data_IF_753158618634
#
_entry.id   IF_753158618634
#
_cell.length_a   1.000
_cell.length_b   1.000
_cell.length_c   1.000
_cell.angle_alpha   90.00
_cell.angle_beta   90.00
_cell.angle_gamma   90.00
#
_symmetry.space_group_name_H-M   'P 1'
#
loop_
_entity.id
_entity.type
_entity.pdbx_description
1 polymer ?
#
# COMPACT_ATOMS: atom_id res chain seq x y z
N UNK A 1 -16.35 3.71 21.67
CA UNK A 1 -16.60 3.60 20.16
C UNK A 1 -16.36 2.48 19.92
N UNK A 2 -17.06 1.32 19.85
CA UNK A 2 -15.78 0.21 18.66
C UNK A 2 -16.16 0.43 17.53
N UNK A 3 -15.33 0.69 16.61
CA UNK A 3 -15.21 0.32 15.57
C UNK A 3 -15.57 -0.49 14.60
N UNK A 4 -16.47 -1.01 13.98
CA UNK A 4 -16.76 -2.49 13.61
C UNK A 4 -15.14 -2.78 13.05
N UNK A 5 -14.53 -4.13 13.44
CA UNK A 5 -13.48 -4.45 12.78
C UNK A 5 -13.35 -4.28 11.31
N UNK A 6 -14.78 -4.68 11.02
CA UNK A 6 -14.70 -4.96 9.07
C UNK A 6 -14.56 -3.35 8.80
N UNK A 7 -14.93 -2.07 9.24
CA UNK A 7 -15.02 -1.13 8.62
C UNK A 7 -13.65 -0.16 8.98
N UNK A 8 -12.29 -0.51 9.58
CA UNK A 8 -10.91 -0.94 10.07
C UNK A 8 -10.31 -1.50 8.92
N UNK A 9 -10.53 -2.11 8.63
CA UNK A 9 -10.18 -3.51 7.64
C UNK A 9 -10.43 -2.76 6.52
N UNK A 10 -11.85 -2.33 5.98
CA UNK A 10 -12.07 -1.97 5.09
C UNK A 10 -11.01 -0.63 4.38
N UNK A 11 -11.10 0.44 5.39
CA UNK A 11 -10.53 1.44 5.23
C UNK A 11 -8.71 1.50 5.34
N UNK A 12 -8.43 0.12 5.70
CA UNK A 12 -6.73 -0.30 5.47
C UNK A 12 -6.57 -0.81 4.00
N UNK A 13 -7.70 -1.52 3.82
CA UNK A 13 -7.80 -2.21 2.26
C UNK A 13 -7.71 -0.72 1.60
N UNK A 14 -8.65 0.08 1.60
CA UNK A 14 -8.32 1.30 0.79
C UNK A 14 -7.39 2.11 1.17
N UNK A 15 -6.60 2.24 2.25
CA UNK A 15 -5.47 2.71 2.00
C UNK A 15 -4.38 2.51 1.06
N UNK A 16 -4.28 0.91 1.67
CA UNK A 16 -3.01 0.24 1.05
C UNK A 16 -3.07 -0.10 -0.48
N UNK A 17 -4.25 -0.32 -0.94
CA UNK A 17 -4.95 -1.04 -2.05
C UNK A 17 -4.72 0.03 -3.90
N UNK A 18 -5.51 1.41 -2.98
CA UNK A 18 -6.36 2.40 -3.67
C UNK A 18 -5.62 3.82 -3.61
N UNK A 19 -5.27 4.31 -1.99
CA UNK A 19 -4.71 6.16 -1.69
C UNK A 19 -3.35 5.90 -1.57
N UNK A 20 -2.57 5.09 -1.25
CA UNK A 20 -1.37 4.65 -1.46
C UNK A 20 -0.03 4.71 -2.43
N UNK A 21 -1.03 3.68 -3.71
CA UNK A 21 -0.62 3.75 -4.86
C UNK A 21 -0.79 4.98 -5.88
N UNK A 22 -1.72 5.63 -5.45
CA UNK A 22 -2.11 7.10 -6.50
C UNK A 22 -1.78 8.10 -5.80
N UNK A 23 -1.14 7.97 -4.83
CA UNK A 23 -0.33 9.04 -4.26
C UNK A 23 1.30 9.37 -4.01
N UNK A 24 2.02 7.96 -4.60
CA UNK A 24 2.94 7.36 -5.18
C UNK A 24 3.37 8.24 -6.40
N UNK A 25 1.69 7.61 -7.34
CA UNK A 25 2.10 7.98 -8.92
C UNK A 25 2.06 9.37 -8.99
N UNK A 26 1.37 10.47 -7.86
CA UNK A 26 1.10 11.66 -8.13
C UNK A 26 2.63 12.40 -7.44
N UNK A 27 3.14 11.78 -6.38
CA UNK A 27 4.58 12.43 -5.83
C UNK A 27 5.54 11.80 -7.12
N UNK A 28 5.98 11.21 -7.40
CA UNK A 28 6.40 10.90 -8.51
C UNK A 28 6.65 11.92 -9.83
N UNK A 29 5.27 12.37 -10.14
CA UNK A 29 4.67 13.35 -11.19
C UNK A 29 5.29 14.25 -10.88
N UNK A 30 5.21 14.67 -9.96
CA UNK A 30 5.79 16.15 -9.37
C UNK A 30 7.02 16.08 -9.11
N UNK A 31 7.90 15.20 -9.67
CA UNK A 31 9.23 15.51 -9.31
C UNK A 31 10.33 14.64 -7.80
N UNK A 32 9.13 14.21 -6.63
CA UNK A 32 9.90 13.79 -6.15
C UNK A 32 10.55 12.30 -6.06
N UNK A 33 11.57 12.37 -5.29
CA UNK A 33 12.38 11.25 -5.85
C UNK A 33 12.35 10.37 -4.65
N UNK A 34 11.39 11.00 -3.27
CA UNK A 34 11.02 9.79 -2.02
C UNK A 34 9.96 10.08 -2.07
N UNK A 35 8.38 9.36 -2.30
CA UNK A 35 7.40 9.66 -2.80
C UNK A 35 6.72 9.11 -1.37
N UNK A 36 7.21 8.46 -0.71
CA UNK A 36 6.83 7.64 0.66
C UNK A 36 7.76 8.17 1.94
N UNK A 37 8.42 9.20 1.56
CA UNK A 37 9.20 9.46 2.74
C UNK A 37 8.37 10.14 4.13
N UNK A 38 8.02 10.09 5.28
CA UNK A 38 7.77 10.64 6.17
C UNK A 38 6.16 9.17 6.25
N UNK A 39 6.21 8.32 5.33
CA UNK A 39 4.73 7.38 5.95
C UNK A 39 5.31 6.70 6.66
N UNK A 40 3.88 5.95 7.74
CA UNK A 40 4.49 5.24 8.44
C UNK A 40 4.91 4.07 8.05
N UNK A 41 6.58 3.39 8.43
CA UNK A 41 7.40 2.43 7.98
C UNK A 41 6.43 0.65 8.37
N UNK A 42 5.68 1.05 9.04
CA UNK A 42 4.85 -0.87 9.12
C UNK A 42 3.30 -0.93 8.23
N UNK A 43 2.87 0.81 7.27
CA UNK A 43 2.26 0.93 6.26
C UNK A 43 2.62 0.09 5.41
N UNK A 44 4.00 0.77 5.23
CA UNK A 44 4.74 0.34 3.98
C UNK A 44 5.31 -0.79 4.26
N UNK A 45 5.92 -1.58 4.95
CA UNK A 45 5.74 -2.93 5.44
C UNK A 45 4.70 -3.98 5.06
N UNK A 46 3.67 -3.38 5.19
CA UNK A 46 2.34 -3.94 4.75
C UNK A 46 2.34 -3.75 3.15
N UNK A 47 1.62 -2.83 2.36
CA UNK A 47 2.25 -2.91 1.22
C UNK A 47 3.48 -3.80 0.89
N UNK A 48 4.34 -3.60 1.15
CA UNK A 48 5.73 -4.19 0.31
C UNK A 48 5.11 -5.85 0.36
N UNK A 49 4.82 -5.74 1.53
CA UNK A 49 4.30 -8.03 1.60
C UNK A 49 3.45 -8.32 0.83
N UNK A 50 2.20 -7.42 0.50
CA UNK A 50 1.34 -7.38 0.04
C UNK A 50 1.50 -7.76 -1.69
N UNK A 51 2.59 -6.15 -1.73
CA UNK A 51 3.03 -6.15 -3.34
C UNK A 51 3.67 -7.79 -3.86
N UNK A 52 4.68 -8.23 -2.54
CA UNK A 52 5.74 -9.66 -2.90
C UNK A 52 4.96 -10.96 -2.87
N UNK A 53 3.65 -10.79 -2.10
CA UNK A 53 2.55 -11.80 -2.40
C UNK A 53 2.02 -12.14 -3.71
N UNK A 54 1.64 -11.39 -4.44
CA UNK A 54 1.14 -11.55 -5.48
C UNK A 54 2.31 -11.98 -6.77
N UNK A 55 3.73 -11.38 -6.51
CA UNK A 55 4.71 -11.42 -6.95
C UNK A 55 5.89 -12.67 -7.00
N UNK A 56 5.55 -13.24 -6.28
CA UNK A 56 5.63 -14.74 -5.62
C UNK A 56 4.84 -16.01 -6.14
N UNK A 57 3.32 -15.22 -5.91
CA UNK A 57 2.22 -16.09 -6.96
C UNK A 57 2.43 -16.16 -8.07
N UNK A 58 2.84 -15.36 -9.22
CA UNK A 58 2.77 -14.83 -10.38
C UNK A 58 4.07 -15.37 -11.00
N UNK A 59 5.30 -16.09 -9.98
CA UNK A 59 6.38 -16.57 -10.61
C UNK A 59 6.48 -18.01 -10.94
N UNK A 60 5.33 -18.64 -10.84
CA UNK A 60 5.41 -20.18 -11.25
C UNK A 60 4.10 -20.48 -12.57
N UNK A 61 4.12 -19.59 -13.40
CA UNK A 61 3.75 -20.42 -13.93
C UNK A 61 4.56 -20.92 -15.92
N UNK A 62 5.62 -21.45 -15.00
CA UNK A 62 6.66 -22.06 -16.61
C UNK A 62 6.56 -23.81 -16.20
#
# INVERSE_FOLDING_TARGET
MQLSHTYVKELELLILDTLLPAYEKHQISIGNKEPLKGINPEILAQVKSKKKLPALLSKKLT
#
